data_IF_860810429628
#
_entry.id   IF_860810429628
#
_cell.length_a   1.000
_cell.length_b   1.000
_cell.length_c   1.000
_cell.angle_alpha   90.00
_cell.angle_beta   90.00
_cell.angle_gamma   90.00
#
_symmetry.space_group_name_H-M   'P 1'
#
loop_
_entity.id
_entity.type
_entity.pdbx_description
1 polymer ?
#
# COMPACT_ATOMS: atom_id res chain seq x y z
N UNK A 1 -12.36 12.90 -15.34
CA UNK A 1 -13.35 13.75 -14.96
C UNK A 1 -13.79 13.19 -13.50
N UNK A 2 -13.54 11.78 -13.39
CA UNK A 2 -14.01 11.41 -12.03
C UNK A 2 -12.96 11.64 -10.85
N UNK A 3 -11.65 12.06 -11.36
CA UNK A 3 -10.48 12.69 -10.67
C UNK A 3 -10.41 13.65 -10.24
N UNK A 4 -10.69 14.67 -10.14
CA UNK A 4 -11.55 15.88 -9.82
C UNK A 4 -12.43 15.36 -8.52
N UNK A 5 -12.85 14.67 -8.22
CA UNK A 5 -13.73 14.08 -7.62
C UNK A 5 -13.13 13.16 -6.01
N UNK A 6 -12.39 12.39 -6.79
CA UNK A 6 -11.76 11.10 -6.26
C UNK A 6 -10.54 11.65 -5.70
N UNK A 7 -9.39 12.33 -6.07
CA UNK A 7 -8.22 12.69 -5.45
C UNK A 7 -8.44 14.17 -4.09
N UNK A 8 -9.60 14.62 -4.38
CA UNK A 8 -9.63 15.80 -2.92
C UNK A 8 -10.92 14.47 -1.65
N UNK A 9 -11.15 13.53 -1.79
CA UNK A 9 -11.91 12.71 -1.46
C UNK A 9 -11.06 11.67 -0.60
N UNK A 10 -9.98 11.40 -1.20
CA UNK A 10 -8.92 10.38 -1.17
C UNK A 10 -8.21 11.08 -0.28
N UNK A 11 -7.84 12.30 -0.44
CA UNK A 11 -7.03 13.01 0.45
C UNK A 11 -7.78 13.41 2.43
N UNK A 12 -8.69 13.64 1.85
CA UNK A 12 -10.15 13.98 3.17
C UNK A 12 -9.79 12.48 3.83
N UNK A 13 -10.22 11.10 2.96
CA UNK A 13 -10.03 10.01 4.21
C UNK A 13 -8.26 9.45 4.50
N UNK A 14 -7.44 10.24 3.58
CA UNK A 14 -6.37 9.79 4.02
C UNK A 14 -5.86 10.64 5.29
N UNK A 15 -6.30 12.23 5.47
CA UNK A 15 -5.83 12.80 6.59
C UNK A 15 -7.18 11.72 7.84
N UNK A 16 -8.39 11.55 7.55
CA UNK A 16 -9.09 10.46 8.66
C UNK A 16 -7.74 9.53 9.03
N UNK A 17 -7.70 8.70 8.06
CA UNK A 17 -6.95 7.26 8.38
C UNK A 17 -5.60 7.76 8.95
N UNK A 18 -4.49 9.11 8.97
CA UNK A 18 -3.30 9.80 9.86
C UNK A 18 -4.00 9.71 10.93
N UNK A 19 -5.32 10.47 11.78
CA UNK A 19 -5.85 10.42 12.33
C UNK A 19 -6.05 9.65 13.42
N UNK A 20 -6.71 8.05 13.17
CA UNK A 20 -7.13 7.07 13.35
C UNK A 20 -6.86 6.04 12.90
N UNK A 21 -5.40 5.57 12.67
CA UNK A 21 -4.43 4.66 12.01
C UNK A 21 -3.55 3.39 13.75
N UNK A 22 -4.04 4.88 14.75
CA UNK A 22 -3.46 4.44 15.99
C UNK A 22 -4.48 3.56 16.36
N UNK A 23 -5.91 3.64 16.03
CA UNK A 23 -7.23 3.37 16.38
C UNK A 23 -7.09 1.85 15.54
N UNK A 24 -7.33 1.52 14.29
CA UNK A 24 -7.32 0.51 13.39
C UNK A 24 -6.45 -0.20 13.39
N UNK A 25 -5.17 0.21 14.36
CA UNK A 25 -3.87 -0.88 14.46
C UNK A 25 -4.57 -2.04 15.46
N UNK A 26 -5.62 -1.66 16.29
CA UNK A 26 -5.92 -2.34 18.03
C UNK A 26 -7.28 -3.41 17.06
N UNK A 27 -7.98 -3.25 15.99
CA UNK A 27 -8.32 -3.91 15.28
C UNK A 27 -7.69 -5.31 14.03
N UNK A 28 -6.84 -5.34 13.88
CA UNK A 28 -6.01 -6.34 13.53
C UNK A 28 -5.81 -7.71 14.25
N UNK A 29 -6.10 -8.41 13.21
CA UNK A 29 -6.67 -10.16 14.22
C UNK A 29 -5.28 -10.99 14.37
N UNK A 30 -4.62 -11.36 14.86
CA UNK A 30 -3.78 -12.40 15.10
C UNK A 30 -2.88 -12.53 13.60
N UNK A 31 -3.27 -12.39 12.47
CA UNK A 31 -2.25 -11.83 11.28
C UNK A 31 -2.34 -11.17 10.88
N UNK A 32 -2.54 -10.02 11.12
CA UNK A 32 -2.18 -8.61 11.04
C UNK A 32 -3.13 -8.04 10.05
N UNK A 33 -4.47 -8.89 10.22
CA UNK A 33 -5.59 -8.21 8.76
C UNK A 33 -6.60 -7.68 9.57
N UNK A 34 -6.83 -6.43 8.99
CA UNK A 34 -7.69 -5.64 9.21
C UNK A 34 -9.11 -6.27 8.47
N UNK A 35 -10.40 -6.30 9.14
CA UNK A 35 -11.96 -7.05 8.51
C UNK A 35 -12.73 -5.76 8.55
N UNK A 36 -13.80 -6.17 7.58
CA UNK A 36 -14.77 -5.23 7.63
C UNK A 36 -14.74 -3.86 6.88
N UNK A 37 -14.96 -2.81 7.39
CA UNK A 37 -14.55 -1.33 7.51
C UNK A 37 -13.44 -1.15 7.97
N UNK A 38 -12.95 -1.71 8.59
CA UNK A 38 -10.97 -1.30 8.94
C UNK A 38 -10.19 -1.91 8.16
N UNK A 39 -10.42 -2.61 6.86
CA UNK A 39 -9.88 -3.28 5.67
C UNK A 39 -9.55 -2.17 4.97
N UNK A 40 -10.28 -0.58 4.77
CA UNK A 40 -10.00 0.72 3.90
C UNK A 40 -8.59 0.80 4.51
N UNK A 41 -8.06 1.07 6.03
CA UNK A 41 -6.92 1.71 6.15
C UNK A 41 -5.91 1.26 6.17
N UNK A 42 -5.77 -0.70 5.66
CA UNK A 42 -4.97 -1.68 5.51
C UNK A 42 -4.85 -1.10 3.93
N UNK A 43 -3.51 -1.86 3.55
CA UNK A 43 -2.92 -2.04 2.07
C UNK A 43 -3.58 -3.19 1.56
N UNK A 44 -3.71 -3.25 0.45
CA UNK A 44 -4.53 -4.10 -0.25
C UNK A 44 -3.24 -5.66 -0.28
N UNK A 45 -1.99 -4.51 -0.42
CA UNK A 45 -1.25 -6.08 -1.19
C UNK A 45 -0.14 -6.82 -0.11
N UNK A 46 -0.51 -6.12 1.53
CA UNK A 46 0.35 -6.53 2.49
C UNK A 46 -0.67 -6.60 4.08
N UNK A 47 -0.59 -7.69 4.60
CA UNK A 47 -0.82 -7.65 6.33
C UNK A 47 -0.22 -6.55 6.98
N UNK A 48 -0.30 -6.36 8.11
CA UNK A 48 0.10 -5.07 9.21
C UNK A 48 1.30 -5.56 9.66
N UNK A 49 1.55 -7.28 9.60
CA UNK A 49 2.46 -7.79 10.46
C UNK A 49 3.91 -8.00 8.86
N UNK A 50 4.41 -7.14 8.33
CA UNK A 50 5.32 -7.49 7.32
C UNK A 50 7.09 -7.41 7.98
N UNK A 51 7.27 -8.71 7.49
CA UNK A 51 8.38 -9.10 8.00
C UNK A 51 9.87 -8.04 7.97
N UNK A 52 10.27 -7.76 6.75
CA UNK A 52 10.87 -6.86 6.39
C UNK A 52 10.96 -4.96 6.98
N UNK A 53 9.91 -4.70 7.22
CA UNK A 53 9.11 -3.61 8.03
C UNK A 53 9.15 -3.72 9.94
N UNK A 54 9.12 -5.04 9.53
CA UNK A 54 9.54 -5.01 11.41
C UNK A 54 10.92 -5.54 12.06
N UNK A 55 11.38 -6.19 11.20
CA UNK A 55 13.08 -6.62 11.31
C UNK A 55 13.59 -5.17 10.74
N UNK A 56 13.94 -4.82 9.71
CA UNK A 56 14.61 -3.41 9.26
C UNK A 56 14.21 -1.93 9.84
N UNK A 57 13.18 -1.62 9.33
CA UNK A 57 12.92 -0.34 9.14
C UNK A 57 12.25 0.27 10.49
N UNK A 58 11.16 -0.10 11.10
CA UNK A 58 10.72 0.00 12.65
C UNK A 58 11.66 0.13 13.78
N UNK A 59 12.01 1.13 14.14
CA UNK A 59 12.72 1.63 15.21
C UNK A 59 13.52 0.24 16.72
N UNK A 60 14.55 0.02 16.71
CA UNK A 60 15.33 -1.26 17.43
C UNK A 60 13.81 -1.94 18.71
N UNK A 61 13.92 -0.25 19.43
CA UNK A 61 12.64 -0.32 20.51
C UNK A 61 11.13 -0.95 20.59
N UNK A 62 11.11 -0.60 19.50
CA UNK A 62 9.46 -0.85 18.87
C UNK A 62 9.11 -2.32 18.18
N UNK A 63 10.58 -2.84 18.08
CA UNK A 63 10.92 -4.30 17.08
C UNK A 63 10.38 -5.22 17.82
N UNK A 64 9.66 -6.27 17.53
CA UNK A 64 9.47 -7.75 18.52
C UNK A 64 10.25 -8.54 17.52
N UNK A 65 10.25 -9.78 17.97
CA UNK A 65 11.22 -10.59 17.59
C UNK A 65 9.70 -11.48 16.59
N UNK A 66 10.10 -11.06 15.36
CA UNK A 66 9.11 -11.57 14.19
C UNK A 66 9.25 -13.59 14.10
N UNK A 67 10.50 -13.66 14.00
CA UNK A 67 10.79 -15.21 13.62
C UNK A 67 10.15 -16.18 14.73
N UNK A 68 10.06 -15.97 16.10
CA UNK A 68 9.59 -16.31 17.32
C UNK A 68 8.08 -16.45 17.02
N UNK A 69 7.09 -15.53 16.31
CA UNK A 69 6.10 -15.29 16.18
C UNK A 69 4.96 -15.83 14.68
N UNK A 70 5.83 -15.17 13.79
CA UNK A 70 5.37 -15.42 12.30
C UNK A 70 5.94 -16.03 11.27
N UNK A 71 5.72 -16.54 9.98
CA UNK A 71 6.26 -16.63 9.10
C UNK A 71 5.69 -16.37 7.42
N UNK A 72 6.55 -15.63 7.14
CA UNK A 72 6.00 -14.69 5.60
C UNK A 72 5.34 -15.35 4.99
N UNK A 73 3.83 -15.36 4.11
CA UNK A 73 3.88 -16.15 3.40
C UNK A 73 3.19 -15.28 2.21
N UNK A 74 2.27 -15.85 1.13
CA UNK A 74 1.61 -14.96 -0.31
C UNK A 74 0.36 -15.79 -0.14
N UNK A 75 -0.60 -15.10 -0.34
CA UNK A 75 -1.95 -15.53 -1.07
C UNK A 75 -2.79 -14.69 -1.96
N UNK A 76 -3.39 -15.59 -2.55
CA UNK A 76 -3.96 -15.13 -3.88
C UNK A 76 -5.71 -14.97 -3.04
N UNK A 77 -5.96 -14.03 -2.27
CA UNK A 77 -7.21 -13.94 -1.99
C UNK A 77 -8.40 -13.63 -3.42
N UNK A 78 -9.47 -14.23 -3.02
CA UNK A 78 -10.47 -14.34 -4.06
C UNK A 78 -10.91 -12.95 -5.17
N UNK A 79 -10.27 -12.10 -4.21
CA UNK A 79 -10.73 -10.47 -4.64
C UNK A 79 -9.58 -9.99 -5.52
N UNK A 80 -8.13 -10.87 -5.33
CA UNK A 80 -7.30 -10.36 -5.94
C UNK A 80 -7.04 -11.13 -7.26
N UNK A 81 -7.63 -12.51 -6.73
CA UNK A 81 -7.55 -13.46 -8.22
C UNK A 81 -7.54 -13.03 -9.64
N UNK A 82 -8.50 -12.24 -9.69
CA UNK A 82 -9.31 -11.61 -11.25
C UNK A 82 -7.92 -10.39 -11.22
N UNK A 83 -7.08 -9.98 -10.54
CA UNK A 83 -6.72 -8.96 -10.83
C UNK A 83 -5.09 -9.58 -11.01
N UNK A 84 -4.87 -11.08 -11.01
CA UNK A 84 -3.79 -11.91 -11.03
C UNK A 84 -2.52 -11.60 -10.08
N UNK A 85 -3.11 -11.43 -8.39
CA UNK A 85 -1.87 -10.76 -7.85
C UNK A 85 -2.48 -11.86 -6.21
N UNK A 86 -1.22 -11.62 -5.50
CA UNK A 86 -0.92 -12.15 -4.43
C UNK A 86 -0.73 -11.05 -3.58
N UNK A 87 -1.02 -11.10 -2.17
CA UNK A 87 -1.15 -10.38 -0.79
C UNK A 87 0.17 -10.90 0.06
N UNK A 88 0.94 -10.41 0.48
CA UNK A 88 1.84 -10.56 1.53
C UNK A 88 1.01 -10.79 2.56
N UNK A 89 1.09 -12.12 3.54
CA UNK A 89 0.43 -12.46 4.19
C UNK A 89 1.51 -12.76 5.37
N UNK A 90 0.64 -13.17 7.08
CA UNK A 90 1.39 -13.99 7.58
C UNK A 90 0.76 -15.20 8.28
N UNK A 91 1.28 -16.06 8.26
CA UNK A 91 0.91 -17.44 9.07
C UNK A 91 1.53 -17.24 10.68
N UNK A 92 0.84 -17.40 11.70
CA UNK A 92 1.06 -16.96 13.21
C UNK A 92 1.41 -18.48 13.56
N UNK A 93 3.12 -18.51 13.89
CA UNK A 93 3.31 -19.98 14.76
C UNK A 93 3.22 -20.49 15.30
N UNK A 94 3.49 -18.96 16.52
CA UNK A 94 3.06 -18.95 18.14
C UNK A 94 2.60 -17.88 18.32
N UNK A 95 1.58 -17.69 18.95
CA UNK A 95 0.70 -16.80 19.83
C UNK A 95 1.09 -16.26 21.09
N UNK A 96 1.94 -17.27 21.60
CA UNK A 96 2.10 -16.46 23.05
C UNK A 96 2.86 -15.55 23.15
N UNK A 97 2.47 -14.00 22.56
CA UNK A 97 3.07 -12.84 23.01
C UNK A 97 3.41 -12.14 24.16
N UNK A 98 4.26 -11.64 25.20
CA UNK A 98 4.52 -11.49 26.46
C UNK A 98 3.77 -10.16 25.62
N UNK A 99 3.50 -9.25 27.28
CA UNK A 99 2.76 -7.99 27.23
C UNK A 99 4.11 -6.74 26.41
N UNK A 100 5.18 -7.15 26.53
CA UNK A 100 6.21 -5.84 25.86
C UNK A 100 5.58 -6.52 24.59
N UNK A 101 6.04 -7.70 23.82
CA UNK A 101 6.09 -7.97 22.44
C UNK A 101 4.52 -7.62 22.02
N UNK A 102 3.82 -7.21 22.72
CA UNK A 102 2.05 -6.80 22.05
C UNK A 102 2.22 -5.72 22.00
N UNK A 103 2.80 -4.85 23.03
CA UNK A 103 2.88 -3.24 22.83
C UNK A 103 3.83 -3.16 21.56
N UNK A 104 5.19 -3.84 21.52
CA UNK A 104 6.23 -3.66 20.01
C UNK A 104 4.85 -4.20 19.11
N UNK A 105 4.82 -5.01 19.11
CA UNK A 105 3.38 -5.63 17.83
C UNK A 105 2.55 -4.50 17.63
N UNK A 106 2.01 -3.65 18.46
CA UNK A 106 0.83 -2.71 18.26
C UNK A 106 1.45 -1.25 17.63
N UNK A 107 2.59 -0.80 18.01
CA UNK A 107 3.41 -0.11 17.19
C UNK A 107 4.14 -0.39 15.99
N UNK A 108 4.22 -1.56 15.64
CA UNK A 108 4.84 -2.11 13.85
C UNK A 108 3.70 -1.90 13.14
N UNK A 109 2.73 -2.32 13.90
CA UNK A 109 1.05 -2.44 13.39
C UNK A 109 1.12 -0.70 12.57
N UNK A 110 1.04 -0.12 13.78
CA UNK A 110 0.72 1.61 13.44
C UNK A 110 1.47 2.50 12.51
N UNK A 111 2.99 1.72 12.81
CA UNK A 111 3.88 2.29 12.10
C UNK A 111 3.86 2.09 10.47
N UNK A 112 3.25 0.77 10.25
CA UNK A 112 2.80 0.39 9.12
C UNK A 112 1.64 0.89 8.33
N UNK A 113 0.46 1.12 9.26
CA UNK A 113 0.07 1.81 8.75
C UNK A 113 -0.33 3.57 8.09
N UNK A 114 0.94 4.04 8.94
CA UNK A 114 1.31 5.43 8.90
C UNK A 114 2.02 5.48 7.15
N UNK A 115 3.06 4.29 7.11
CA UNK A 115 3.63 4.26 6.16
C UNK A 115 2.78 3.83 4.65
N UNK A 116 1.74 3.26 4.87
CA UNK A 116 0.52 3.00 3.95
C UNK A 116 -0.90 3.52 3.89
N UNK A 117 -0.58 4.95 4.34
CA UNK A 117 -1.95 5.20 5.31
C UNK A 117 -3.07 5.13 3.84
N UNK A 118 -3.91 4.94 4.51
CA UNK A 118 -5.28 5.08 3.54
C UNK A 118 -5.73 4.04 2.34
N UNK A 119 -4.40 2.84 1.76
CA UNK A 119 -3.85 2.20 0.70
C UNK A 119 -5.72 1.54 0.49
N UNK A 120 -5.91 0.98 0.98
CA UNK A 120 -7.06 0.45 0.99
C UNK A 120 -8.53 1.39 0.43
N UNK A 121 -8.47 2.67 1.19
CA UNK A 121 -9.88 3.27 0.20
C UNK A 121 -8.98 3.94 -1.38
N UNK A 122 -7.76 4.03 -1.60
CA UNK A 122 -7.67 4.19 -2.84
C UNK A 122 -7.58 3.19 -3.52
N UNK A 123 -7.38 1.87 -2.97
CA UNK A 123 -7.34 0.76 -4.29
C UNK A 123 -9.00 0.12 -4.29
N UNK A 124 -10.26 -0.39 -3.06
CA UNK A 124 -10.99 -0.38 -2.89
C UNK A 124 -12.10 0.42 -3.64
N UNK A 125 -11.91 1.58 -3.01
CA UNK A 125 -13.58 2.04 -3.33
C UNK A 125 -12.59 3.21 -4.25
N UNK A 126 -11.88 4.08 -4.42
CA UNK A 126 -11.80 4.92 -5.78
C UNK A 126 -10.95 3.97 -6.96
N UNK A 127 -10.71 2.54 -6.93
CA UNK A 127 -10.26 1.94 -7.86
C UNK A 127 -10.96 1.82 -9.29
N UNK A 128 -10.37 1.79 -9.83
CA UNK A 128 -10.84 1.27 -11.40
C UNK A 128 -9.88 0.79 -12.18
N UNK A 129 -10.69 -0.06 -12.86
CA UNK A 129 -10.45 -0.79 -13.66
C UNK A 129 -9.89 0.21 -15.35
N UNK A 130 -8.94 -0.58 -15.77
CA UNK A 130 -7.99 0.70 -16.86
C UNK A 130 -7.66 -0.90 -17.98
N UNK A 131 -7.84 -0.62 -19.00
CA UNK A 131 -7.37 -1.02 -20.14
C UNK A 131 -5.86 -1.19 -20.70
N UNK A 132 -5.07 -1.64 -20.45
CA UNK A 132 -3.69 -1.73 -20.31
C UNK A 132 -3.07 -1.23 -21.76
N UNK A 133 -3.75 -1.17 -23.05
CA UNK A 133 -3.23 -0.54 -24.00
C UNK A 133 -3.38 1.36 -24.10
N UNK A 134 -4.02 2.01 -23.27
CA UNK A 134 -4.38 3.23 -23.28
C UNK A 134 -3.20 4.03 -22.21
N UNK A 135 -2.62 3.35 -21.42
CA UNK A 135 -1.37 4.04 -20.61
C UNK A 135 0.56 3.91 -20.20
N UNK A 136 0.55 3.47 -21.84
CA UNK A 136 2.26 3.17 -21.61
C UNK A 136 2.54 4.90 -21.58
N UNK A 137 3.42 5.20 -20.96
CA UNK A 137 5.06 5.71 -21.12
C UNK A 137 5.66 5.18 -22.06
N UNK A 138 5.28 5.77 -23.34
CA UNK A 138 6.52 5.31 -24.39
C UNK A 138 7.75 5.28 -24.07
N UNK A 139 8.52 4.43 -23.82
CA UNK A 139 10.42 4.50 -24.27
C UNK A 139 10.75 3.95 -25.28
N UNK A 140 11.43 4.27 -26.26
CA UNK A 140 12.06 3.26 -27.28
C UNK A 140 13.71 3.49 -26.70
N UNK A 141 14.02 2.51 -26.41
CA UNK A 141 15.05 2.33 -26.34
C UNK A 141 15.84 0.95 -27.33
N UNK A 142 17.15 1.49 -27.77
CA UNK A 142 17.17 0.71 -29.19
C UNK A 142 16.34 0.03 -30.27
N UNK A 143 15.45 0.78 -30.58
CA UNK A 143 14.50 0.16 -31.16
C UNK A 143 12.94 -1.06 -30.74
N UNK A 144 13.72 -1.04 -29.36
CA UNK A 144 13.02 -2.10 -28.72
C UNK A 144 12.18 -1.39 -27.74
N UNK A 145 10.60 -1.35 -27.43
CA UNK A 145 9.48 -1.25 -26.39
C UNK A 145 10.29 -1.77 -25.28
N UNK A 146 10.43 -1.13 -24.13
CA UNK A 146 11.04 -1.24 -22.73
C UNK A 146 9.98 -1.22 -21.55
N UNK A 147 9.40 -1.79 -21.33
CA UNK A 147 8.84 -1.19 -19.79
C UNK A 147 9.50 -0.99 -18.74
N UNK A 148 9.27 -0.06 -18.34
CA UNK A 148 10.01 0.42 -16.49
C UNK A 148 9.35 0.12 -16.06
N UNK A 149 10.12 -1.28 -15.58
CA UNK A 149 9.79 -1.88 -13.95
C UNK A 149 9.80 -0.91 -12.88
N UNK A 150 10.92 -0.16 -12.69
CA UNK A 150 11.23 0.56 -11.71
C UNK A 150 10.84 2.17 -11.36
N UNK A 151 9.94 2.61 -12.25
CA UNK A 151 9.13 4.23 -12.43
C UNK A 151 8.02 3.29 -12.17
N UNK A 152 6.64 3.54 -11.05
CA UNK A 152 5.47 3.48 -11.25
C UNK A 152 4.99 3.90 -11.96
N UNK A 153 4.02 3.31 -13.03
CA UNK A 153 3.46 3.55 -14.11
C UNK A 153 2.02 4.59 -13.72
N UNK A 154 2.19 5.72 -13.87
CA UNK A 154 1.42 6.67 -13.58
C UNK A 154 0.49 6.29 -15.07
N UNK A 155 -1.17 6.50 -14.58
CA UNK A 155 -1.96 7.14 -15.65
C UNK A 155 -2.02 8.41 -16.43
N UNK A 156 -2.71 8.63 -17.53
CA UNK A 156 -2.76 9.40 -18.18
C UNK A 156 -2.89 10.92 -17.55
N UNK A 157 -3.32 10.78 -16.54
CA UNK A 157 -3.95 12.19 -15.27
C UNK A 157 -3.14 12.02 -14.07
N UNK A 158 -1.80 12.51 -14.71
CA UNK A 158 -0.66 12.74 -13.55
C UNK A 158 -0.71 14.13 -13.73
N UNK A 159 -0.71 14.94 -12.66
CA UNK A 159 -0.91 16.21 -11.81
C UNK A 159 0.79 16.05 -11.00
N UNK A 160 1.90 16.68 -11.76
CA UNK A 160 2.87 16.77 -10.74
C UNK A 160 3.78 18.08 -11.23
N UNK A 161 4.96 18.60 -9.92
CA UNK A 161 5.18 20.17 -10.22
C UNK A 161 6.03 19.94 -9.15
N UNK A 162 7.27 20.99 -9.28
CA UNK A 162 8.21 21.32 -8.09
C UNK A 162 8.00 22.56 -7.49
N UNK A 163 8.20 22.66 -6.14
CA UNK A 163 8.33 23.61 -5.83
C UNK A 163 9.45 23.86 -4.40
N UNK A 164 10.40 24.53 -4.82
CA UNK A 164 11.39 24.52 -4.16
C UNK A 164 11.83 22.73 -4.11
N UNK A 165 11.86 22.58 -2.83
CA UNK A 165 12.89 21.35 -2.28
C UNK A 165 11.38 20.28 -2.83
N UNK A 166 10.64 20.41 -2.99
CA UNK A 166 9.46 19.41 -3.04
C UNK A 166 8.61 19.18 -4.38
N UNK A 167 8.93 18.02 -5.09
CA UNK A 167 8.54 17.42 -5.92
C UNK A 167 6.88 16.83 -5.85
N UNK A 168 5.50 16.83 -6.03
CA UNK A 168 4.58 16.38 -5.89
C UNK A 168 4.10 15.53 -7.22
N UNK A 169 3.56 14.44 -6.82
CA UNK A 169 2.90 13.44 -7.86
C UNK A 169 1.66 12.97 -7.43
N UNK A 170 1.06 13.69 -8.13
CA UNK A 170 -0.87 13.27 -8.05
C UNK A 170 -1.38 12.31 -9.07
N UNK A 171 -2.35 11.22 -9.24
CA UNK A 171 -2.49 10.29 -10.78
C UNK A 171 -2.86 9.43 -10.40
N UNK A 172 -3.29 8.82 -11.07
CA UNK A 172 -3.64 6.89 -11.41
C UNK A 172 -2.54 6.65 -11.10
N UNK A 173 -2.01 5.62 -9.89
CA UNK A 173 -0.79 4.52 -9.94
C UNK A 173 -1.41 3.60 -10.66
N UNK A 174 -1.22 3.07 -11.66
CA UNK A 174 -1.22 1.51 -12.46
C UNK A 174 -0.18 0.65 -11.34
N UNK A 175 -1.19 -0.80 -11.08
CA UNK A 175 0.33 -1.29 -10.49
C UNK A 175 0.84 -2.01 -11.37
N UNK A 176 2.25 -1.80 -11.70
CA UNK A 176 3.28 -2.71 -12.84
C UNK A 176 3.12 -4.13 -12.90
N UNK A 177 2.58 -4.94 -12.00
CA UNK A 177 2.22 -6.61 -12.97
C UNK A 177 0.81 -6.73 -12.64
N UNK A 178 0.50 -6.31 -14.11
CA UNK A 178 -1.29 -6.49 -14.96
C UNK A 178 -1.02 -6.83 -16.32
N UNK A 179 -1.67 -8.15 -16.41
CA UNK A 179 -1.86 -8.54 -17.73
C UNK A 179 -2.89 -7.11 -18.59
N UNK A 180 -3.65 -8.26 -19.31
CA UNK A 180 -4.50 -6.97 -20.24
C UNK A 180 -5.40 -5.92 -19.48
N UNK A 181 -5.51 -6.60 -18.09
CA UNK A 181 -6.26 -5.65 -17.34
C UNK A 181 -5.70 -5.04 -16.24
N UNK A 182 -5.97 -3.87 -15.77
CA UNK A 182 -4.96 -2.80 -15.11
C UNK A 182 -5.91 -2.46 -14.05
N UNK A 183 -5.66 -2.40 -12.80
CA UNK A 183 -6.26 -2.18 -11.85
C UNK A 183 -5.31 -0.83 -11.53
N UNK A 184 -6.39 0.51 -11.27
CA UNK A 184 -5.61 1.37 -11.16
C UNK A 184 -6.16 2.22 -9.42
N UNK A 185 -5.39 2.72 -9.01
CA UNK A 185 -5.56 3.32 -7.54
C UNK A 185 -5.46 4.79 -7.93
N UNK A 186 -5.97 5.73 -6.99
CA UNK A 186 -5.45 7.15 -6.84
C UNK A 186 -4.28 7.48 -6.17
N UNK A 187 -3.39 8.66 -6.39
CA UNK A 187 -2.42 8.15 -5.21
C UNK A 187 -2.00 9.71 -5.19
N UNK A 188 -1.45 10.10 -4.23
CA UNK A 188 -0.50 11.42 -4.50
C UNK A 188 0.82 11.03 -3.49
N UNK A 189 2.19 11.70 -3.77
CA UNK A 189 3.42 11.44 -3.49
C UNK A 189 3.72 12.87 -3.69
N UNK A 190 4.55 13.21 -2.21
CA UNK A 190 5.47 14.40 -2.23
C UNK A 190 6.80 13.61 -1.96
N UNK A 191 7.56 14.18 -2.41
CA UNK A 191 8.79 13.54 -2.61
C UNK A 191 9.94 14.88 -2.27
N UNK A 192 10.56 14.87 -1.19
CA UNK A 192 11.95 16.05 -0.87
C UNK A 192 12.69 15.59 -1.71
N UNK A 193 13.47 16.40 -2.60
CA UNK A 193 14.81 16.60 -3.54
C UNK A 193 15.58 17.71 -2.70
N UNK A 194 16.75 17.16 -2.39
CA UNK A 194 17.60 18.22 -1.67
C UNK A 194 18.10 18.41 -3.33
#
# INVERSE_FOLDING_TARGET
MLWFIFYPMNLMLSILCYLTNWLAALFADERGELHGSWLYWQTWDDSLDVEWFVKETVPKIFRYDFDKHYVSTREAPEYLKHLGRDKGAVKCINNEFTLKERIQRYFCRVLWLYRNNGYGFAFYWFGNGCVGNLLATRKFKYGTLVYDRFNPIWGPWKLSGKIGWFEFLAGWKLATESGAFKWAMITGRILIRK
#
